data_IF_727224571851
#
_entry.id   IF_727224571851
#
_cell.length_a   1.000
_cell.length_b   1.000
_cell.length_c   1.000
_cell.angle_alpha   90.00
_cell.angle_beta   90.00
_cell.angle_gamma   90.00
#
_symmetry.space_group_name_H-M   'P 1'
#
loop_
_entity.id
_entity.type
_entity.pdbx_description
1 polymer ?
#
# COMPACT_ATOMS: atom_id res chain seq x y z
N UNK A 1 -1.34 -20.64 35.72
CA UNK A 1 -2.16 -18.72 35.93
C UNK A 1 -3.73 -18.90 35.69
N UNK A 2 -4.65 -18.33 36.39
CA UNK A 2 -6.01 -18.51 35.88
C UNK A 2 -6.12 -17.21 35.31
N UNK A 3 -7.08 -17.18 34.34
CA UNK A 3 -7.74 -16.04 34.02
C UNK A 3 -7.93 -14.73 34.50
N UNK A 4 -8.16 -14.22 35.86
CA UNK A 4 -8.44 -13.40 36.82
C UNK A 4 -6.56 -13.01 36.76
N UNK A 5 -5.98 -13.63 36.96
CA UNK A 5 -4.40 -13.20 37.26
C UNK A 5 -3.72 -13.00 35.98
N UNK A 6 -4.31 -13.19 34.67
CA UNK A 6 -3.55 -12.95 33.34
C UNK A 6 -4.72 -11.59 33.30
N UNK A 7 -5.59 -11.09 33.59
CA UNK A 7 -6.71 -10.30 33.28
C UNK A 7 -5.77 -8.97 34.44
N UNK A 8 -5.51 -9.38 35.64
CA UNK A 8 -4.79 -8.41 36.63
C UNK A 8 -3.46 -7.80 36.10
N UNK A 9 -2.82 -8.69 35.60
CA UNK A 9 -1.37 -8.14 35.16
C UNK A 9 -1.50 -7.36 33.63
N UNK A 10 -2.54 -7.45 32.98
CA UNK A 10 -2.31 -6.60 31.75
C UNK A 10 -3.33 -5.41 31.85
N UNK A 11 -4.70 -5.45 32.99
CA UNK A 11 -4.95 -4.25 32.90
C UNK A 11 -4.36 -3.22 33.76
N UNK A 12 -3.46 -3.86 34.40
CA UNK A 12 -1.99 -2.90 34.90
C UNK A 12 -1.14 -2.65 34.39
N UNK A 13 -0.73 -3.22 33.51
CA UNK A 13 0.25 -2.94 32.37
C UNK A 13 -0.37 -1.72 31.46
N UNK A 14 -1.69 -2.04 30.98
CA UNK A 14 -2.36 -0.85 29.91
C UNK A 14 -2.49 0.20 31.03
N UNK A 15 -2.82 0.34 31.96
CA UNK A 15 -2.82 1.67 33.02
C UNK A 15 -1.68 2.37 33.11
N UNK A 16 -0.49 1.46 33.40
CA UNK A 16 0.69 2.20 33.14
C UNK A 16 1.51 2.75 31.73
N UNK A 17 1.15 2.13 30.71
CA UNK A 17 1.10 2.64 29.42
C UNK A 17 -0.06 4.04 29.32
N UNK A 18 -0.87 3.53 29.68
CA UNK A 18 -1.75 4.98 29.31
C UNK A 18 -1.18 6.24 30.34
N UNK A 19 -1.36 5.81 31.84
CA UNK A 19 -0.62 7.13 32.82
C UNK A 19 0.80 7.64 32.25
N UNK A 20 1.94 6.76 31.26
CA UNK A 20 2.75 7.37 30.79
C UNK A 20 2.81 8.11 29.56
N UNK A 21 1.58 7.45 28.39
CA UNK A 21 1.47 8.42 27.68
C UNK A 21 0.32 9.66 28.21
N UNK A 22 -0.19 10.03 28.90
CA UNK A 22 -0.89 11.14 29.71
C UNK A 22 0.02 11.86 30.38
N UNK A 23 1.63 11.79 30.61
CA UNK A 23 2.88 12.49 31.44
C UNK A 23 3.51 12.49 30.11
N UNK A 24 3.10 12.52 28.75
CA UNK A 24 3.33 13.25 27.54
C UNK A 24 4.87 12.58 26.87
N UNK A 25 5.05 11.07 27.86
CA UNK A 25 6.31 9.93 27.19
C UNK A 25 6.24 9.00 26.61
N UNK A 26 4.53 8.57 26.45
CA UNK A 26 4.10 7.68 25.47
C UNK A 26 4.17 7.58 24.40
N UNK A 27 4.02 6.63 23.21
CA UNK A 27 4.38 6.77 21.97
C UNK A 27 3.70 8.10 21.28
N UNK A 28 4.72 8.84 21.09
CA UNK A 28 4.39 9.84 20.55
C UNK A 28 3.55 10.59 19.87
N UNK A 29 1.95 11.07 19.98
CA UNK A 29 0.89 11.35 18.73
C UNK A 29 1.92 11.57 17.20
N UNK A 30 1.75 10.75 16.22
CA UNK A 30 2.60 11.15 15.57
C UNK A 30 1.27 12.01 14.76
N UNK A 31 2.21 13.28 14.35
CA UNK A 31 1.75 14.34 13.19
C UNK A 31 2.45 14.14 12.08
N UNK A 32 1.45 14.49 11.02
CA UNK A 32 2.05 14.58 10.22
C UNK A 32 1.27 15.38 9.24
N UNK A 33 1.95 16.78 8.51
CA UNK A 33 1.80 17.27 8.26
C UNK A 33 1.06 17.24 6.65
N UNK A 34 0.03 18.32 6.52
CA UNK A 34 -0.97 18.37 5.02
C UNK A 34 0.25 19.27 3.74
N UNK A 35 0.90 18.83 3.24
CA UNK A 35 1.63 19.36 2.37
C UNK A 35 0.47 20.49 1.16
N UNK A 36 -0.58 19.67 1.04
CA UNK A 36 -1.59 19.90 -0.10
C UNK A 36 -2.53 19.88 0.19
N UNK A 37 -3.99 20.61 -0.11
CA UNK A 37 -5.03 20.06 -0.24
C UNK A 37 -5.78 20.25 -0.76
N UNK A 38 -6.81 19.42 -1.26
CA UNK A 38 -7.88 19.78 -2.68
C UNK A 38 -9.39 19.12 -2.05
N UNK A 39 -10.43 20.27 -2.17
CA UNK A 39 -11.70 20.20 -2.10
C UNK A 39 -12.46 19.36 -2.79
N UNK A 40 -13.29 18.25 -3.26
CA UNK A 40 -13.61 17.36 -3.64
C UNK A 40 -15.04 17.31 -3.50
N UNK A 41 -16.25 18.34 -4.25
CA UNK A 41 -17.41 18.00 -4.04
C UNK A 41 -18.03 18.98 -3.20
N UNK A 42 -19.23 18.67 -2.27
CA UNK A 42 -19.45 19.31 -0.67
C UNK A 42 -18.86 19.28 0.25
N UNK A 43 -18.48 17.72 0.31
CA UNK A 43 -18.38 17.84 2.07
C UNK A 43 -16.88 16.65 1.86
N UNK A 44 -16.20 16.65 0.68
CA UNK A 44 -14.89 15.41 0.80
C UNK A 44 -13.48 16.41 0.49
N UNK A 45 -12.38 15.89 0.67
CA UNK A 45 -10.90 16.86 1.02
C UNK A 45 -9.93 15.46 0.74
N UNK A 46 -9.55 15.76 -0.04
CA UNK A 46 -7.84 14.87 -0.28
C UNK A 46 -6.95 15.25 -0.02
N UNK A 47 -6.23 14.90 0.93
CA UNK A 47 -5.53 15.54 1.27
C UNK A 47 -3.26 15.03 1.51
N UNK A 48 -2.60 15.88 0.63
CA UNK A 48 -1.36 14.88 0.00
C UNK A 48 -0.57 15.49 1.24
N UNK A 49 -0.11 14.09 2.68
CA UNK A 49 0.70 13.98 3.42
C UNK A 49 2.04 13.84 3.06
N UNK A 50 2.81 14.69 4.26
CA UNK A 50 4.47 14.82 3.74
C UNK A 50 5.10 13.47 4.19
N UNK A 51 4.37 12.69 5.26
CA UNK A 51 5.06 11.07 5.13
C UNK A 51 4.06 10.33 5.00
N UNK A 52 4.71 8.87 5.06
CA UNK A 52 3.51 7.86 5.49
C UNK A 52 2.70 7.28 6.15
N UNK A 53 1.51 7.56 6.53
CA UNK A 53 0.75 7.12 7.66
C UNK A 53 1.09 5.45 7.59
N UNK A 54 0.74 4.72 9.15
CA UNK A 54 0.32 3.60 8.84
C UNK A 54 -0.63 2.81 8.77
N UNK A 55 -1.41 3.54 9.20
CA UNK A 55 -3.15 3.32 9.36
C UNK A 55 -4.15 4.60 9.63
N UNK A 56 -5.36 4.30 9.33
CA UNK A 56 -6.05 6.08 9.82
C UNK A 56 -6.91 5.48 10.80
N UNK A 57 -6.73 4.06 11.37
CA UNK A 57 -7.67 3.99 12.57
C UNK A 57 -6.80 5.33 13.91
N UNK A 58 -7.84 5.61 14.38
CA UNK A 58 -7.48 6.87 15.72
C UNK A 58 -6.73 8.36 14.78
N UNK A 59 -6.83 8.07 13.60
CA UNK A 59 -6.48 9.89 13.31
C UNK A 59 -7.51 10.77 13.67
N UNK A 60 -6.96 12.41 14.15
CA UNK A 60 -7.63 13.26 13.89
C UNK A 60 -7.03 13.91 13.04
N UNK A 61 -8.26 14.98 12.33
CA UNK A 61 -7.79 16.41 11.58
C UNK A 61 -7.56 17.75 12.42
N UNK A 62 -6.63 17.87 12.43
CA UNK A 62 -6.32 19.46 13.08
C UNK A 62 -6.15 20.48 11.49
N UNK A 63 -7.45 20.96 11.69
CA UNK A 63 -7.66 22.60 10.42
C UNK A 63 -7.55 23.52 11.14
N UNK A 64 -6.13 24.49 10.91
CA UNK A 64 -5.16 25.08 11.85
C UNK A 64 -5.20 24.90 12.97
N UNK A 65 -5.65 25.53 14.25
CA UNK A 65 -5.86 25.39 15.57
C UNK A 65 -6.88 24.87 16.24
N UNK A 66 -7.67 24.77 15.12
CA UNK A 66 -9.02 23.50 15.62
C UNK A 66 -8.61 22.09 15.01
N UNK A 67 -9.42 21.23 16.56
CA UNK A 67 -9.25 19.74 16.42
C UNK A 67 -10.32 19.69 15.85
N UNK A 68 -11.04 18.83 15.73
CA UNK A 68 -11.79 17.69 14.64
C UNK A 68 -12.01 16.55 15.19
N UNK A 69 -12.17 16.13 16.15
CA UNK A 69 -12.38 15.33 17.34
C UNK A 69 -13.28 13.87 17.00
N UNK A 70 -14.18 14.45 16.08
CA UNK A 70 -15.42 13.45 15.89
C UNK A 70 -15.67 12.39 15.08
N UNK A 71 -15.63 11.40 14.93
CA UNK A 71 -15.81 10.24 14.29
C UNK A 71 -17.17 10.74 13.36
N UNK A 72 -18.02 11.19 13.75
CA UNK A 72 -18.83 11.57 13.12
C UNK A 72 -19.07 13.21 12.19
N UNK A 73 -18.05 13.60 12.94
CA UNK A 73 -17.11 14.44 12.03
C UNK A 73 -16.76 14.58 10.37
N UNK A 74 -15.87 13.71 10.88
CA UNK A 74 -14.76 13.34 10.07
C UNK A 74 -14.79 11.67 10.27
N UNK A 75 -14.78 11.36 8.49
CA UNK A 75 -14.83 10.33 8.45
C UNK A 75 -13.57 9.95 7.08
N UNK A 76 -12.51 9.01 7.34
CA UNK A 76 -11.25 9.02 6.34
C UNK A 76 -12.20 7.69 5.19
N UNK A 77 -12.05 7.88 4.04
CA UNK A 77 -12.45 7.18 3.02
C UNK A 77 -11.75 6.05 2.66
N UNK A 78 -10.41 6.37 2.41
CA UNK A 78 -9.30 5.88 1.95
C UNK A 78 -7.93 6.33 2.05
N UNK A 79 -6.74 5.27 2.16
CA UNK A 79 -5.27 6.26 2.02
C UNK A 79 -4.60 5.59 1.07
N UNK A 80 -4.01 6.33 -0.05
CA UNK A 80 -3.17 5.67 -0.91
C UNK A 80 -1.00 6.10 -0.12
N UNK A 81 -0.51 4.75 -0.07
CA UNK A 81 0.70 4.94 0.34
C UNK A 81 1.06 5.24 -0.94
N UNK A 82 1.01 5.37 -1.96
CA UNK A 82 2.26 5.28 -2.87
C UNK A 82 2.07 6.83 -3.39
N UNK A 83 0.98 7.45 -3.03
CA UNK A 83 0.84 9.15 -3.38
C UNK A 83 0.40 9.85 -2.09
N UNK A 84 1.10 9.50 -0.80
CA UNK A 84 0.60 9.33 0.38
C UNK A 84 -0.91 10.54 0.74
N UNK A 85 -1.87 10.41 -0.46
CA UNK A 85 -3.07 11.09 -0.64
C UNK A 85 -4.19 10.14 0.59
N UNK A 86 -4.72 11.01 1.57
CA UNK A 86 -5.43 10.12 2.41
C UNK A 86 -7.34 11.34 1.81
N UNK A 87 -7.70 10.86 1.42
CA UNK A 87 -9.16 11.12 1.15
C UNK A 87 -9.78 10.74 2.75
N UNK A 88 -10.98 11.94 2.89
CA UNK A 88 -11.56 12.21 4.32
C UNK A 88 -12.57 12.72 3.41
N UNK A 89 -13.79 13.04 4.60
CA UNK A 89 -14.83 13.43 4.53
C UNK A 89 -15.39 14.00 5.92
N UNK A 90 -15.92 15.45 5.54
CA UNK A 90 -16.12 16.21 6.92
C UNK A 90 -17.33 16.60 6.62
N UNK A 91 -18.22 16.24 7.79
CA UNK A 91 -19.60 16.34 7.83
C UNK A 91 -19.68 17.94 8.69
N UNK A 92 -19.25 19.15 8.05
CA UNK A 92 -19.74 20.06 8.71
C UNK A 92 -19.30 21.25 7.93
N UNK A 93 -20.36 22.00 7.22
CA UNK A 93 -20.18 22.84 6.68
C UNK A 93 -19.51 24.17 7.05
N UNK A 94 -19.28 24.12 8.23
CA UNK A 94 -18.74 25.65 8.86
C UNK A 94 -17.41 25.26 8.80
N UNK A 95 -16.68 24.19 9.07
CA UNK A 95 -15.52 23.41 8.39
C UNK A 95 -14.90 23.83 7.19
N UNK A 96 -15.62 22.94 5.78
CA UNK A 96 -15.72 23.64 5.04
C UNK A 96 -15.55 24.75 4.68
N UNK A 97 -16.50 25.18 4.81
CA UNK A 97 -16.45 27.15 4.24
C UNK A 97 -14.98 27.70 4.70
N UNK A 98 -15.11 27.12 6.36
CA UNK A 98 -13.30 28.25 6.40
C UNK A 98 -12.53 27.33 5.63
N UNK A 99 -12.05 26.21 5.53
CA UNK A 99 -10.98 25.69 4.46
C UNK A 99 -10.96 26.45 3.58
N UNK A 100 -12.23 26.42 2.76
CA UNK A 100 -12.22 26.83 1.43
C UNK A 100 -12.21 28.83 1.25
N UNK A 101 -12.10 29.42 2.36
CA UNK A 101 -12.47 30.76 2.58
C UNK A 101 -10.52 31.12 3.37
N UNK A 102 -10.11 30.63 4.14
CA UNK A 102 -8.99 30.74 4.89
C UNK A 102 -7.62 30.53 4.45
N UNK A 103 -7.50 29.07 3.56
CA UNK A 103 -6.85 27.91 3.65
C UNK A 103 -5.57 27.77 4.81
N UNK A 104 -6.48 26.98 6.23
CA UNK A 104 -5.28 26.95 6.79
C UNK A 104 -4.45 25.91 6.62
N UNK A 105 -3.07 25.62 7.10
CA UNK A 105 -2.65 24.72 7.82
C UNK A 105 -3.54 23.75 8.09
N UNK A 106 -3.03 22.22 7.58
CA UNK A 106 -3.42 20.88 8.39
C UNK A 106 -2.80 20.16 8.70
N UNK A 107 -2.81 19.24 10.09
CA UNK A 107 -2.17 18.09 10.11
C UNK A 107 -3.02 16.99 10.63
N UNK A 108 -2.66 15.88 10.29
CA UNK A 108 -3.18 14.48 11.00
C UNK A 108 -2.46 14.21 11.84
N UNK A 109 -3.27 14.24 12.73
CA UNK A 109 -2.62 13.52 14.76
C UNK A 109 -2.89 11.73 14.29
N UNK A 110 -2.39 10.99 15.00
CA UNK A 110 -2.46 9.44 15.40
C UNK A 110 -2.07 9.19 16.85
N UNK A 111 -3.37 9.51 17.49
CA UNK A 111 -3.67 8.84 19.07
C UNK A 111 -3.78 7.35 19.27
N UNK A 112 -2.61 6.73 19.56
CA UNK A 112 -2.48 4.61 19.29
C UNK A 112 -3.00 5.00 20.69
N UNK A 113 -3.33 5.60 21.57
CA UNK A 113 -3.92 5.26 22.91
C UNK A 113 -5.04 4.35 22.94
N UNK A 114 -6.06 5.22 22.35
CA UNK A 114 -7.04 4.38 21.74
C UNK A 114 -7.30 2.39 21.54
N UNK A 115 -6.07 2.39 21.15
CA UNK A 115 -5.93 0.80 20.99
C UNK A 115 -5.61 0.34 22.30
N UNK A 116 -4.66 0.77 23.21
CA UNK A 116 -4.55 0.25 24.60
C UNK A 116 -6.25 0.58 25.33
N UNK A 117 -6.55 1.49 25.05
CA UNK A 117 -7.58 1.38 25.35
C UNK A 117 -9.37 0.73 25.50
N UNK A 118 -9.29 0.33 23.96
CA UNK A 118 -10.06 -0.91 23.40
C UNK A 118 -9.67 -2.50 23.92
N UNK A 119 -8.32 -2.64 24.18
CA UNK A 119 -7.79 -3.70 24.68
C UNK A 119 -7.88 -3.64 26.31
N UNK A 120 -7.95 -2.87 26.92
CA UNK A 120 -8.43 -3.15 28.20
C UNK A 120 -9.67 -3.10 28.52
N UNK A 121 -10.50 -2.21 27.62
CA UNK A 121 -11.86 -2.44 28.06
C UNK A 121 -12.43 -3.77 27.48
N UNK A 122 -11.89 -4.44 26.62
CA UNK A 122 -12.10 -5.61 25.98
C UNK A 122 -11.59 -6.89 27.14
N UNK A 123 -10.74 -6.62 27.93
CA UNK A 123 -10.10 -7.72 28.80
C UNK A 123 -10.90 -7.31 30.49
N UNK A 124 -11.45 -6.04 30.60
CA UNK A 124 -12.68 -5.62 31.59
C UNK A 124 -13.81 -6.24 31.23
N UNK A 125 -14.18 -6.62 30.44
CA UNK A 125 -15.43 -7.84 29.79
C UNK A 125 -15.39 -8.93 30.26
N UNK A 126 -14.41 -9.23 28.99
CA UNK A 126 -14.24 -10.96 28.40
C UNK A 126 -12.67 -11.74 29.18
N UNK A 127 -12.08 -10.51 30.03
CA UNK A 127 -10.57 -11.52 30.62
C UNK A 127 -10.80 -12.56 31.60
N UNK A 128 -12.36 -12.78 32.06
CA UNK A 128 -12.71 -13.83 32.78
C UNK A 128 -12.22 -14.97 31.74
N UNK A 129 -12.63 -14.77 30.20
CA UNK A 129 -12.84 -16.24 29.43
C UNK A 129 -11.04 -16.78 28.77
N UNK A 130 -10.15 -15.47 29.52
CA UNK A 130 -8.90 -15.60 28.72
C UNK A 130 -8.06 -16.40 29.83
N UNK A 131 -7.93 -17.39 29.45
CA UNK A 131 -7.16 -18.11 29.74
C UNK A 131 -6.25 -19.66 29.36
N UNK A 132 -5.22 -20.05 29.61
CA UNK A 132 -4.35 -21.20 28.91
C UNK A 132 -5.10 -22.29 28.75
N UNK A 133 -4.88 -22.93 27.44
CA UNK A 133 -5.70 -24.11 26.90
C UNK A 133 -5.53 -25.09 28.02
N UNK A 134 -6.72 -25.38 28.03
CA UNK A 134 -7.49 -26.70 29.08
C UNK A 134 -7.39 -27.95 28.16
N UNK A 135 -6.88 -27.87 26.81
CA UNK A 135 -7.34 -29.00 26.23
C UNK A 135 -5.90 -29.61 25.62
N UNK A 136 -5.35 -30.50 25.89
CA UNK A 136 -4.04 -30.65 25.13
C UNK A 136 -4.45 -31.37 24.07
N UNK A 137 -3.96 -30.98 23.17
CA UNK A 137 -3.24 -32.28 21.98
C UNK A 137 -2.98 -33.32 21.66
N UNK A 138 -3.67 -34.46 21.55
CA UNK A 138 -2.78 -35.88 21.35
C UNK A 138 -3.17 -36.11 19.87
N UNK A 139 -2.29 -36.18 19.58
CA UNK A 139 -1.79 -36.96 17.86
C UNK A 139 -0.45 -38.24 18.06
N UNK A 140 -0.70 -38.92 16.94
CA UNK A 140 -0.09 -40.10 17.43
C UNK A 140 0.81 -40.01 16.04
N UNK A 141 1.97 -40.57 16.06
CA UNK A 141 3.37 -40.28 15.11
C UNK A 141 2.62 -40.35 13.76
N UNK A 142 1.96 -41.57 13.59
CA UNK A 142 1.37 -41.85 12.10
C UNK A 142 1.14 -40.27 11.43
N UNK A 143 0.40 -39.20 12.18
CA UNK A 143 -0.30 -37.99 11.44
C UNK A 143 1.04 -36.64 10.99
N UNK A 144 2.05 -37.25 11.96
CA UNK A 144 3.26 -36.33 11.85
C UNK A 144 3.88 -36.55 10.37
N UNK A 145 3.08 -36.13 9.40
CA UNK A 145 4.30 -36.24 7.95
C UNK A 145 5.13 -34.59 7.91
N UNK A 146 6.24 -35.04 7.85
CA UNK A 146 7.21 -33.76 7.37
C UNK A 146 7.27 -33.81 5.76
N UNK A 147 7.44 -32.90 5.13
CA UNK A 147 7.43 -32.57 4.11
C UNK A 147 8.60 -33.36 3.16
N UNK A 148 8.53 -33.75 2.44
CA UNK A 148 9.11 -34.94 1.80
C UNK A 148 10.31 -34.38 0.73
N UNK A 149 10.75 -33.40 0.70
CA UNK A 149 11.71 -32.63 -0.03
C UNK A 149 12.64 -32.30 1.13
N UNK A 150 12.34 -32.21 2.28
CA UNK A 150 13.23 -31.76 3.98
C UNK A 150 13.81 -33.07 4.90
N UNK A 151 14.76 -32.78 4.91
CA UNK A 151 15.12 -33.63 6.39
C UNK A 151 14.89 -33.46 7.62
N UNK A 152 13.96 -33.31 8.89
CA UNK A 152 14.04 -32.90 9.37
C UNK A 152 14.79 -32.99 10.27
N UNK A 153 15.57 -32.24 11.32
CA UNK A 153 16.90 -32.18 12.60
C UNK A 153 15.66 -32.94 13.64
N UNK A 154 16.50 -33.81 14.35
CA UNK A 154 16.05 -33.91 15.48
C UNK A 154 15.47 -33.06 16.95
N UNK A 155 15.81 -31.89 16.38
CA UNK A 155 15.35 -30.85 17.65
C UNK A 155 13.98 -30.45 16.79
N UNK A 156 14.01 -29.99 15.44
CA UNK A 156 12.77 -29.73 14.69
C UNK A 156 11.57 -31.21 15.03
N UNK A 157 12.07 -32.15 14.69
CA UNK A 157 10.88 -33.41 14.91
C UNK A 157 10.32 -32.98 16.54
N UNK A 158 10.92 -33.01 17.88
CA UNK A 158 11.26 -32.69 19.01
C UNK A 158 9.79 -31.68 19.26
N UNK A 159 10.38 -30.48 18.26
CA UNK A 159 9.64 -28.93 18.32
C UNK A 159 8.13 -29.55 17.73
N UNK A 160 7.89 -30.33 16.91
CA UNK A 160 6.45 -30.79 16.20
C UNK A 160 5.70 -31.30 16.83
N UNK A 161 6.44 -32.88 17.63
CA UNK A 161 5.78 -33.56 18.69
C UNK A 161 5.57 -32.92 19.86
N UNK A 162 6.03 -31.77 20.37
CA UNK A 162 5.64 -30.68 21.40
C UNK A 162 4.13 -30.14 21.22
N UNK A 163 4.72 -29.23 19.89
CA UNK A 163 3.41 -28.84 19.84
C UNK A 163 1.92 -29.79 19.53
N UNK A 164 2.11 -30.82 19.10
CA UNK A 164 0.93 -31.53 18.87
C UNK A 164 0.56 -32.46 20.03
N UNK A 165 1.71 -32.42 21.27
CA UNK A 165 1.29 -32.89 22.09
C UNK A 165 1.19 -32.50 23.73
N UNK A 166 1.16 -31.15 23.48
CA UNK A 166 1.08 -30.03 24.59
C UNK A 166 0.22 -29.32 24.43
N UNK A 167 -0.63 -28.40 25.66
CA UNK A 167 -1.31 -27.84 25.90
C UNK A 167 -1.10 -26.39 24.99
N UNK A 168 0.16 -26.15 25.65
CA UNK A 168 1.15 -24.48 25.22
C UNK A 168 2.38 -24.69 24.70
N UNK A 169 2.86 -24.81 23.93
CA UNK A 169 4.26 -24.92 23.49
C UNK A 169 5.18 -23.26 22.83
N UNK A 170 6.34 -23.71 23.59
CA UNK A 170 7.22 -21.88 22.88
C UNK A 170 8.28 -22.43 22.22
N UNK A 171 8.24 -22.30 20.73
CA UNK A 171 9.34 -23.04 20.04
C UNK A 171 10.21 -21.67 19.70
N UNK A 172 11.69 -21.88 19.89
CA UNK A 172 12.51 -20.79 19.55
C UNK A 172 13.64 -21.14 19.29
N UNK A 173 14.47 -20.79 18.22
CA UNK A 173 15.49 -20.96 17.29
C UNK A 173 15.80 -19.72 16.57
N UNK A 174 17.70 -19.88 15.83
CA UNK A 174 17.83 -18.75 15.32
C UNK A 174 17.35 -18.56 14.01
N UNK A 175 17.38 -17.60 13.09
CA UNK A 175 16.92 -17.27 11.83
C UNK A 175 17.33 -18.02 11.09
N UNK A 176 16.37 -18.57 9.89
CA UNK A 176 16.91 -19.88 8.95
C UNK A 176 16.75 -21.10 9.60
N UNK A 177 16.39 -21.67 10.73
CA UNK A 177 16.52 -23.20 11.46
C UNK A 177 15.06 -23.24 10.89
N UNK A 178 14.53 -23.00 9.88
CA UNK A 178 13.45 -23.83 9.48
C UNK A 178 12.36 -23.69 10.39
N UNK A 179 11.93 -22.59 11.16
CA UNK A 179 10.80 -22.74 12.28
C UNK A 179 9.16 -22.30 11.58
N UNK A 180 9.25 -21.92 10.53
CA UNK A 180 8.30 -21.42 9.51
C UNK A 180 8.00 -22.16 8.83
N UNK A 181 8.90 -22.88 7.67
CA UNK A 181 8.92 -23.60 7.07
C UNK A 181 9.07 -25.29 7.49
N UNK A 182 9.25 -25.88 8.34
CA UNK A 182 9.22 -26.90 8.79
C UNK A 182 8.42 -27.52 9.84
N UNK A 183 8.84 -26.36 10.78
CA UNK A 183 8.27 -26.71 12.47
C UNK A 183 6.33 -26.50 12.36
N UNK A 184 6.58 -25.28 11.66
CA UNK A 184 4.95 -24.82 11.73
C UNK A 184 4.15 -25.23 10.47
N UNK A 185 4.70 -25.37 9.72
CA UNK A 185 3.76 -26.24 8.27
C UNK A 185 3.60 -27.51 8.57
N UNK A 186 4.90 -28.15 9.29
CA UNK A 186 4.05 -29.86 10.35
C UNK A 186 3.32 -30.07 10.76
N UNK A 187 3.34 -29.06 11.58
CA UNK A 187 2.45 -28.76 12.80
C UNK A 187 0.56 -28.60 12.26
N UNK A 188 0.62 -27.24 11.37
CA UNK A 188 -0.41 -26.64 10.70
C UNK A 188 -1.23 -28.22 9.89
N UNK A 189 -0.07 -28.66 8.95
CA UNK A 189 -0.88 -30.45 8.28
C UNK A 189 -1.25 -31.47 9.24
N UNK A 190 -0.82 -31.78 10.06
CA UNK A 190 -1.34 -32.42 11.05
C UNK A 190 -2.63 -31.97 11.56
N UNK A 191 -3.06 -31.34 11.92
CA UNK A 191 -4.51 -30.31 12.43
C UNK A 191 -5.61 -30.54 11.73
N UNK A 192 -5.02 -29.89 9.99
CA UNK A 192 -5.45 -29.76 9.06
C UNK A 192 -6.35 -31.23 8.80
N UNK A 193 -4.64 -32.19 8.33
CA UNK A 193 -5.44 -33.90 8.52
C UNK A 193 -7.02 -34.28 9.12
N UNK A 194 -6.66 -34.00 10.32
CA UNK A 194 -7.81 -34.28 11.49
C UNK A 194 -9.00 -32.89 11.22
N UNK A 195 -9.13 -32.61 10.08
CA UNK A 195 -10.35 -31.60 9.48
C UNK A 195 -10.26 -30.46 10.87
N UNK A 196 -9.22 -30.22 11.64
CA UNK A 196 -8.96 -29.16 12.46
C UNK A 196 -8.71 -27.57 11.69
N UNK A 197 -9.49 -26.53 12.11
CA UNK A 197 -9.10 -25.16 12.11
C UNK A 197 -7.80 -24.69 12.66
N UNK A 198 -7.18 -23.87 12.03
CA UNK A 198 -5.43 -23.15 12.79
C UNK A 198 -5.86 -21.68 12.36
N UNK A 199 -5.94 -21.20 13.39
CA UNK A 199 -5.86 -19.26 12.91
C UNK A 199 -4.09 -19.49 13.18
N UNK A 200 -3.83 -18.76 12.76
CA UNK A 200 -2.25 -17.73 12.25
C UNK A 200 -2.24 -16.42 12.77
N UNK A 201 -1.89 -16.00 13.90
CA UNK A 201 -1.63 -14.64 14.44
C UNK A 201 -0.40 -14.07 14.08
N UNK A 202 0.05 -13.03 13.59
CA UNK A 202 1.32 -11.88 14.24
C UNK A 202 1.30 -11.24 14.44
N UNK A 203 1.94 -10.11 14.90
CA UNK A 203 1.75 -8.57 15.14
C UNK A 203 1.56 -7.94 14.03
N UNK A 204 1.95 -8.03 12.76
CA UNK A 204 1.86 -7.23 11.68
C UNK A 204 1.52 -7.95 10.35
N UNK A 205 0.78 -7.26 9.77
CA UNK A 205 0.20 -7.61 8.15
C UNK A 205 1.51 -8.54 7.63
N UNK A 206 2.67 -7.73 7.28
CA UNK A 206 3.77 -8.16 6.83
C UNK A 206 4.08 -9.34 7.49
N UNK A 207 4.31 -9.24 9.08
CA UNK A 207 5.03 -10.59 9.29
C UNK A 207 3.41 -12.20 8.72
N UNK A 208 2.43 -11.83 9.55
CA UNK A 208 1.03 -12.56 8.78
C UNK A 208 1.71 -13.82 7.33
N UNK A 209 2.01 -12.18 6.22
CA UNK A 209 2.11 -12.63 4.99
C UNK A 209 3.34 -13.08 5.03
N UNK A 210 4.61 -13.30 5.39
CA UNK A 210 5.88 -14.08 5.72
C UNK A 210 5.45 -15.33 6.23
N UNK A 211 4.70 -15.74 6.90
CA UNK A 211 4.36 -17.27 7.66
C UNK A 211 3.33 -17.77 6.62
N UNK A 212 2.91 -16.75 6.31
CA UNK A 212 1.80 -17.88 4.84
C UNK A 212 2.34 -17.99 3.87
N UNK A 213 3.33 -16.98 3.64
CA UNK A 213 4.39 -17.18 2.30
C UNK A 213 5.23 -18.60 1.98
N UNK A 214 5.86 -18.49 3.60
CA UNK A 214 6.62 -19.81 4.07
C UNK A 214 5.68 -21.03 4.24
N UNK A 215 4.43 -21.20 4.61
CA UNK A 215 3.35 -22.41 4.84
C UNK A 215 3.05 -22.95 3.23
N UNK A 216 2.90 -21.77 2.40
CA UNK A 216 2.25 -21.90 0.79
C UNK A 216 3.53 -22.38 -0.13
N UNK A 217 4.62 -22.15 -0.05
CA UNK A 217 5.58 -22.58 -0.49
C UNK A 217 6.19 -24.15 0.22
N UNK A 218 5.79 -24.83 1.42
CA UNK A 218 5.83 -25.95 1.14
C UNK A 218 4.34 -26.91 0.90
N UNK A 219 3.27 -26.46 1.24
CA UNK A 219 2.08 -26.84 0.69
C UNK A 219 1.82 -27.36 -1.33
N UNK A 220 3.21 -25.80 -1.82
CA UNK A 220 3.15 -25.95 -3.18
C UNK A 220 4.09 -27.07 -3.61
N UNK A 221 5.46 -27.25 -2.94
CA UNK A 221 6.03 -28.23 -3.39
C UNK A 221 6.32 -29.60 -2.71
N UNK A 222 5.28 -29.65 -1.87
CA UNK A 222 5.05 -31.28 -1.52
C UNK A 222 4.03 -31.96 -2.16
N UNK A 223 3.86 -32.81 -2.81
CA UNK A 223 2.60 -33.22 -3.48
C UNK A 223 1.43 -33.69 -2.78
N UNK A 224 1.56 -34.18 -1.73
CA UNK A 224 1.08 -35.06 -0.80
C UNK A 224 0.36 -34.07 -0.06
N UNK A 225 0.85 -32.78 0.13
CA UNK A 225 0.36 -31.64 1.48
C UNK A 225 -0.95 -30.90 0.13
N UNK A 226 -0.20 -30.71 -1.39
CA UNK A 226 -0.87 -30.14 -2.36
C UNK A 226 -2.36 -30.96 -2.54
N UNK A 227 -2.77 -32.42 -2.49
CA UNK A 227 -3.49 -33.53 -2.42
C UNK A 227 -4.50 -32.82 -1.69
N UNK A 228 -3.94 -32.68 -0.02
CA UNK A 228 -4.63 -32.70 0.63
C UNK A 228 -5.22 -31.31 1.19
N UNK A 229 -4.85 -30.22 0.53
CA UNK A 229 -5.61 -28.68 1.16
C UNK A 229 -5.29 -28.11 -0.26
N UNK A 230 -6.30 -27.47 -0.54
CA UNK A 230 -6.26 -26.45 -1.89
C UNK A 230 -6.42 -25.38 -1.22
N UNK A 231 -5.70 -24.20 -1.07
CA UNK A 231 -5.29 -23.15 -0.83
C UNK A 231 -6.13 -22.08 -0.70
N UNK A 232 -7.24 -22.00 -2.07
CA UNK A 232 -7.81 -21.34 -2.79
C UNK A 232 -9.26 -21.51 -1.97
N UNK A 233 -9.64 -22.69 -1.05
CA UNK A 233 -11.11 -23.18 -0.46
C UNK A 233 -10.20 -23.13 0.87
N UNK A 234 -9.29 -23.79 1.34
CA UNK A 234 -9.20 -24.09 2.64
C UNK A 234 -8.25 -22.87 3.73
N UNK A 235 -7.77 -21.71 3.12
CA UNK A 235 -7.09 -20.89 3.93
C UNK A 235 -7.81 -19.35 3.11
N UNK A 236 -7.70 -18.58 4.22
CA UNK A 236 -8.66 -17.00 4.71
C UNK A 236 -7.80 -16.46 4.74
N UNK A 237 -7.18 -15.09 4.31
CA UNK A 237 -6.26 -14.47 5.01
C UNK A 237 -6.84 -12.92 5.27
N UNK A 238 -7.30 -12.71 6.93
CA UNK A 238 -7.76 -11.56 7.32
C UNK A 238 -7.15 -10.22 7.26
N UNK A 239 -8.18 -9.31 7.08
CA UNK A 239 -7.35 -7.93 7.50
C UNK A 239 -6.76 -6.74 5.98
N UNK A 240 -6.04 -5.93 6.08
CA UNK A 240 -5.53 -5.35 4.97
C UNK A 240 -4.35 -5.49 4.65
N UNK A 241 -4.46 -6.24 3.28
CA UNK A 241 -3.05 -6.99 2.73
C UNK A 241 -2.37 -5.86 1.73
N UNK A 242 -0.68 -6.74 1.44
CA UNK A 242 0.37 -5.42 1.12
C UNK A 242 -0.31 -5.40 -0.10
N UNK A 243 0.50 -4.85 -1.05
CA UNK A 243 -0.26 -4.63 -2.34
C UNK A 243 0.76 -6.33 -2.91
N UNK A 244 1.63 -6.44 -2.89
CA UNK A 244 2.32 -7.48 -3.47
C UNK A 244 1.61 -8.58 -3.08
N UNK A 245 1.39 -8.98 -1.98
CA UNK A 245 0.55 -10.25 -1.20
C UNK A 245 -0.77 -10.52 -2.27
N UNK A 246 -1.47 -9.44 -1.89
CA UNK A 246 -2.50 -8.97 -2.96
C UNK A 246 -2.26 -9.34 -4.85
N UNK A 247 -0.93 -9.06 -5.29
CA UNK A 247 -0.72 -9.63 -6.71
C UNK A 247 -0.48 -10.83 -6.58
N UNK A 248 0.41 -11.92 -5.54
CA UNK A 248 0.23 -13.00 -5.94
C UNK A 248 -0.36 -13.83 -5.37
N UNK A 249 -1.21 -13.73 -4.32
CA UNK A 249 -2.39 -14.46 -3.82
C UNK A 249 -3.65 -13.82 -3.65
N UNK A 250 -4.29 -13.19 -4.64
CA UNK A 250 -5.60 -12.37 -4.58
C UNK A 250 -6.46 -13.28 -4.16
N UNK A 251 -6.75 -14.42 -3.98
CA UNK A 251 -7.68 -15.36 -3.88
C UNK A 251 -7.40 -15.80 -2.52
N UNK A 252 -6.59 -15.33 -1.47
CA UNK A 252 -6.47 -15.81 -0.52
C UNK A 252 -7.43 -14.67 0.97
N UNK A 253 -7.04 -13.23 0.38
CA UNK A 253 -7.82 -12.12 0.62
C UNK A 253 -9.01 -11.64 0.90
N UNK A 254 -9.08 -11.34 1.57
CA UNK A 254 -10.75 -10.64 2.08
C UNK A 254 -11.61 -10.10 0.68
N UNK A 255 -12.74 -10.26 0.46
CA UNK A 255 -12.93 -9.66 -0.83
C UNK A 255 -12.79 -9.93 -2.15
N UNK A 256 -11.83 -11.24 -2.64
CA UNK A 256 -11.01 -11.45 -3.62
C UNK A 256 -12.21 -11.22 -4.72
N UNK A 257 -13.32 -10.32 -4.95
CA UNK A 257 -13.89 -9.98 -6.09
C UNK A 257 -13.65 -8.54 -6.76
N UNK A 258 -13.29 -8.14 -5.05
CA UNK A 258 -13.36 -6.42 -5.10
C UNK A 258 -11.53 -6.21 -5.51
N UNK A 259 -10.30 -6.73 -4.89
CA UNK A 259 -9.21 -7.21 -4.99
C UNK A 259 -8.82 -7.38 -6.47
N UNK A 260 -9.67 -8.05 -7.20
CA UNK A 260 -8.98 -8.66 -8.90
C UNK A 260 -9.91 -7.20 -10.09
N UNK A 261 -11.35 -6.98 -9.07
CA UNK A 261 -11.55 -5.44 -9.68
C UNK A 261 -10.69 -4.53 -9.96
N UNK A 262 -10.08 -4.00 -8.70
CA UNK A 262 -9.02 -3.34 -8.40
C UNK A 262 -7.94 -3.52 -8.91
N UNK A 263 -7.32 -4.24 -9.09
CA UNK A 263 -6.14 -4.99 -9.89
C UNK A 263 -6.72 -4.91 -11.49
N UNK A 264 -7.98 -4.88 -11.95
CA UNK A 264 -7.73 -4.74 -13.71
C UNK A 264 -8.36 -3.48 -13.94
N UNK A 265 -8.59 -2.23 -13.39
CA UNK A 265 -9.06 -0.98 -13.18
C UNK A 265 -8.26 -0.36 -12.91
N UNK A 266 -6.78 -0.65 -12.32
CA UNK A 266 -5.42 -0.55 -12.48
C UNK A 266 -4.67 -0.79 -13.36
N UNK A 267 -4.67 -1.72 -13.92
CA UNK A 267 -4.52 -1.70 -15.46
C UNK A 267 -4.97 -1.22 -16.30
N UNK A 268 -6.32 -0.60 -16.45
CA UNK A 268 -7.02 -0.23 -17.47
C UNK A 268 -6.68 1.26 -17.47
N UNK A 269 -6.36 2.03 -16.26
CA UNK A 269 -6.20 3.59 -16.15
C UNK A 269 -4.59 3.92 -16.60
N UNK A 270 -3.48 2.45 -16.05
CA UNK A 270 -2.68 2.77 -16.70
C UNK A 270 -1.67 2.86 -18.39
N UNK A 271 -3.12 1.65 -19.11
CA UNK A 271 -2.90 2.16 -20.36
C UNK A 271 -3.78 3.23 -20.79
N UNK A 272 -5.11 3.95 -20.55
CA UNK A 272 -5.74 4.51 -20.84
C UNK A 272 -4.22 6.29 -20.86
N UNK A 273 -4.01 6.19 -19.63
CA UNK A 273 -2.82 6.92 -19.42
C UNK A 273 -1.82 6.90 -20.19
N UNK A 274 -1.39 6.16 -20.53
CA UNK A 274 -0.03 5.77 -21.38
C UNK A 274 -0.27 6.09 -22.75
N UNK A 275 -2.22 5.88 -23.23
CA UNK A 275 -2.37 6.11 -24.56
C UNK A 275 -3.04 7.48 -24.79
N UNK A 276 -3.27 8.63 -23.38
CA UNK A 276 -3.66 10.05 -23.36
C UNK A 276 -2.36 10.27 -24.12
N UNK A 277 -0.76 10.04 -23.07
CA UNK A 277 -0.06 10.26 -23.45
C UNK A 277 0.63 10.31 -25.25
N UNK A 278 0.69 9.06 -25.95
CA UNK A 278 0.86 8.80 -27.20
C UNK A 278 0.39 10.14 -27.59
N UNK A 279 -0.89 10.11 -27.44
CA UNK A 279 -1.60 11.38 -27.98
C UNK A 279 -1.70 12.35 -28.52
N UNK A 280 -1.40 13.17 -27.06
CA UNK A 280 -0.68 14.22 -27.14
C UNK A 280 0.78 14.99 -27.74
N UNK A 281 1.57 13.66 -27.61
CA UNK A 281 2.86 13.66 -28.80
C UNK A 281 2.34 13.66 -29.97
N UNK A 282 1.67 12.99 -30.13
CA UNK A 282 0.92 12.61 -31.50
C UNK A 282 0.64 14.31 -32.32
N UNK A 283 -0.40 14.87 -31.76
CA UNK A 283 -0.49 16.38 -31.55
C UNK A 283 1.15 17.56 -31.90
N UNK A 284 1.80 16.80 -31.11
CA UNK A 284 3.10 18.31 -30.98
C UNK A 284 4.25 17.05 -32.17
N UNK A 285 4.12 16.35 -32.79
CA UNK A 285 4.69 15.74 -34.11
C UNK A 285 3.79 16.84 -35.39
N UNK A 286 3.12 17.03 -35.30
CA UNK A 286 2.93 18.42 -36.84
C UNK A 286 3.78 19.43 -36.01
N UNK A 287 3.99 19.91 -34.98
CA UNK A 287 4.34 21.36 -34.29
C UNK A 287 6.14 20.83 -35.24
N UNK A 288 6.90 19.69 -34.48
CA UNK A 288 7.95 19.13 -34.71
C UNK A 288 8.16 19.06 -36.22
N UNK A 289 7.50 18.90 -37.09
CA UNK A 289 7.69 18.52 -38.49
C UNK A 289 7.44 20.50 -39.10
N UNK A 290 6.79 20.94 -38.56
CA UNK A 290 5.70 23.01 -39.40
C UNK A 290 7.64 23.48 -38.71
N UNK A 291 8.25 23.44 -37.48
CA UNK A 291 9.43 23.73 -37.13
C UNK A 291 10.37 23.24 -38.04
N UNK A 292 10.94 21.76 -38.61
CA UNK A 292 11.66 21.60 -39.74
C UNK A 292 11.63 22.30 -41.09
N UNK A 293 10.20 22.78 -41.68
CA UNK A 293 10.04 23.05 -42.67
C UNK A 293 10.30 25.19 -42.45
N UNK A 294 10.06 25.19 -40.91
CA UNK A 294 10.51 26.65 -40.86
C UNK A 294 12.48 27.16 -40.49
N UNK A 295 12.76 25.76 -40.09
CA UNK A 295 14.01 26.19 -39.99
C UNK A 295 14.61 25.86 -41.56
N UNK A 296 14.60 25.10 -42.06
CA UNK A 296 14.75 25.22 -43.78
C UNK A 296 14.31 26.73 -44.44
N UNK A 297 13.59 27.19 -44.05
CA UNK A 297 12.93 28.82 -44.71
C UNK A 297 13.59 29.72 -44.12
N UNK A 298 14.02 29.51 -43.30
CA UNK A 298 14.74 30.63 -42.13
C UNK A 298 16.01 30.68 -42.77
N UNK A 299 16.70 29.84 -43.36
CA UNK A 299 18.42 29.76 -43.50
C UNK A 299 18.20 30.91 -45.24
N UNK A 300 17.38 30.70 -46.06
CA UNK A 300 16.81 31.80 -47.02
C UNK A 300 15.95 32.61 -46.58
N UNK A 301 15.27 33.87 -46.07
CA UNK A 301 14.28 34.61 -45.95
C UNK A 301 14.20 35.17 -47.13
N UNK A 302 12.88 35.58 -47.39
CA UNK A 302 12.39 36.23 -48.84
C UNK A 302 12.93 37.90 -48.32
N UNK A 303 12.59 38.16 -47.17
CA UNK A 303 13.07 39.71 -46.53
C UNK A 303 12.93 39.99 -44.79
N UNK A 304 13.44 40.90 -44.59
CA UNK A 304 13.67 40.89 -42.86
C UNK A 304 12.01 40.66 -42.39
N UNK A 305 11.29 41.25 -42.74
CA UNK A 305 9.30 41.18 -42.38
C UNK A 305 9.27 39.54 -41.90
N UNK A 306 9.38 38.84 -43.34
CA UNK A 306 9.41 37.21 -43.45
C UNK A 306 10.19 36.79 -42.45
N UNK A 307 11.49 36.98 -41.95
CA UNK A 307 12.01 36.71 -41.15
C UNK A 307 11.66 36.46 -39.72
N UNK A 308 11.42 37.87 -39.52
CA UNK A 308 10.68 37.96 -38.39
C UNK A 308 9.04 36.82 -37.84
N UNK A 309 8.64 37.08 -38.97
CA UNK A 309 7.28 36.56 -38.70
C UNK A 309 7.53 35.17 -38.49
N UNK A 310 8.41 34.54 -39.10
CA UNK A 310 8.43 33.23 -39.03
C UNK A 310 9.75 32.78 -37.45
N UNK A 311 10.13 33.71 -36.61
CA UNK A 311 10.58 33.98 -35.67
C UNK A 311 9.51 33.58 -34.79
N UNK A 312 8.97 34.62 -35.21
CA UNK A 312 7.25 34.80 -33.85
C UNK A 312 6.71 33.20 -33.65
N UNK A 313 6.12 32.94 -35.71
CA UNK A 313 5.78 31.40 -35.35
C UNK A 313 6.54 29.86 -34.59
N UNK A 314 7.60 30.30 -34.51
CA UNK A 314 8.99 29.33 -34.38
C UNK A 314 8.54 29.51 -32.92
N UNK A 315 8.55 30.61 -32.03
CA UNK A 315 8.75 30.65 -30.55
C UNK A 315 6.99 30.34 -30.20
N UNK A 316 6.31 30.60 -30.65
CA UNK A 316 4.66 30.14 -30.39
C UNK A 316 4.66 28.15 -30.68
N UNK A 317 5.09 27.73 -31.85
CA UNK A 317 5.15 26.48 -31.77
C UNK A 317 6.24 25.96 -30.47
N UNK A 318 7.36 26.05 -30.07
CA UNK A 318 8.03 25.98 -29.05
C UNK A 318 7.42 26.15 -27.87
N UNK A 319 6.09 27.17 -27.16
CA UNK A 319 5.83 27.13 -26.54
C UNK A 319 4.45 26.11 -25.97
N UNK A 320 3.87 25.51 -27.53
CA UNK A 320 3.01 24.69 -27.44
C UNK A 320 3.06 23.45 -27.17
N UNK A 321 4.64 23.20 -27.69
CA UNK A 321 5.61 21.68 -27.19
C UNK A 321 6.01 21.75 -26.02
N UNK A 322 6.36 23.34 -25.53
CA UNK A 322 6.78 22.91 -24.26
C UNK A 322 5.65 22.58 -22.98
N UNK A 323 4.61 23.39 -23.43
CA UNK A 323 3.55 23.00 -22.61
C UNK A 323 2.69 21.45 -22.71
N UNK A 324 3.08 20.68 -23.23
CA UNK A 324 2.96 19.16 -23.38
C UNK A 324 3.81 18.61 -22.65
N UNK A 325 5.22 18.93 -23.08
CA UNK A 325 6.40 18.20 -22.76
C UNK A 325 6.64 18.55 -21.21
N UNK A 326 5.78 19.54 -20.28
CA UNK A 326 6.12 19.81 -19.32
C UNK A 326 5.31 19.10 -17.72
N UNK A 327 3.89 18.92 -18.65
CA UNK A 327 2.89 18.16 -17.71
C UNK A 327 3.55 16.55 -18.02
N UNK A 328 4.65 16.40 -18.52
CA UNK A 328 5.11 14.91 -18.81
C UNK A 328 6.48 14.96 -17.82
N UNK A 329 6.72 14.39 -17.00
CA UNK A 329 7.66 14.16 -15.65
C UNK A 329 8.96 13.17 -16.40
N UNK A 330 8.28 12.42 -17.44
CA UNK A 330 9.74 12.02 -18.07
C UNK A 330 9.98 12.49 -19.33
N UNK A 331 9.83 13.88 -19.49
CA UNK A 331 9.94 14.75 -20.57
C UNK A 331 10.00 16.16 -20.16
N UNK A 332 10.15 16.46 -19.23
CA UNK A 332 10.47 17.98 -18.44
C UNK A 332 11.03 18.56 -18.66
N UNK A 333 12.88 17.14 -19.18
CA UNK A 333 14.00 18.00 -19.10
C UNK A 333 14.32 18.76 -20.99
N UNK A 334 13.24 17.61 -21.65
CA UNK A 334 13.56 17.97 -22.91
C UNK A 334 12.60 19.86 -23.28
N UNK A 335 11.66 19.79 -23.01
CA UNK A 335 10.62 21.44 -22.57
C UNK A 335 11.75 21.97 -22.23
N UNK A 336 12.91 22.34 -21.20
CA UNK A 336 13.55 22.73 -20.80
C UNK A 336 14.52 23.16 -21.57
N UNK A 337 15.12 21.89 -22.06
CA UNK A 337 16.32 22.24 -23.33
C UNK A 337 15.80 22.72 -24.65
N UNK A 338 14.57 22.36 -25.03
CA UNK A 338 13.96 23.09 -26.31
C UNK A 338 13.55 24.59 -26.49
N UNK A 339 14.38 25.15 -26.43
CA UNK A 339 14.32 26.69 -27.28
C UNK A 339 14.73 27.58 -28.85
N UNK A 340 14.01 28.99 -29.01
CA UNK A 340 14.09 29.29 -30.18
C UNK A 340 15.33 29.40 -30.41
N UNK A 341 16.69 29.31 -29.40
CA UNK A 341 17.85 29.99 -29.30
C UNK A 341 18.71 28.07 -30.48
N UNK A 342 18.25 27.61 -29.89
CA UNK A 342 18.45 25.99 -30.15
C UNK A 342 17.66 25.00 -30.91
N UNK A 343 17.02 25.45 -30.86
CA UNK A 343 15.75 24.53 -31.67
C UNK A 343 16.49 23.42 -33.09
N UNK A 344 17.06 24.65 -33.36
CA UNK A 344 17.99 23.25 -34.93
C UNK A 344 18.59 22.46 -34.37
N UNK A 345 19.29 22.38 -33.20
CA UNK A 345 20.34 21.33 -32.53
C UNK A 345 19.12 20.47 -32.20
N UNK A 346 18.28 21.12 -31.42
CA UNK A 346 17.83 20.01 -30.39
C UNK A 346 16.59 18.85 -31.46
N UNK A 347 15.94 19.60 -32.31
CA UNK A 347 15.10 19.11 -32.95
C UNK A 347 14.78 17.55 -33.62
N UNK A 348 16.46 16.94 -33.96
CA UNK A 348 16.74 16.00 -34.42
C UNK A 348 16.68 15.03 -33.13
N UNK A 349 17.47 15.15 -32.06
CA UNK A 349 17.21 14.20 -30.63
C UNK A 349 15.97 14.44 -30.08
N UNK A 350 15.59 15.47 -29.85
CA UNK A 350 14.37 15.40 -30.01
C UNK A 350 12.99 14.24 -30.66
N UNK A 351 12.96 14.16 -31.86
CA UNK A 351 12.17 13.34 -32.87
C UNK A 351 12.89 12.18 -32.52
N UNK A 352 13.93 12.22 -32.34
CA UNK A 352 14.37 10.57 -31.96
C UNK A 352 14.26 9.86 -30.04
N UNK A 353 14.35 10.86 -29.52
CA UNK A 353 13.45 10.19 -28.22
C UNK A 353 12.09 10.60 -27.65
N UNK A 354 11.30 11.49 -28.31
CA UNK A 354 10.34 10.46 -28.54
C UNK A 354 9.05 9.81 -29.09
N UNK A 355 9.60 9.90 -30.80
CA UNK A 355 8.97 9.06 -31.55
C UNK A 355 9.66 7.67 -32.08
N UNK A 356 11.06 7.60 -31.83
CA UNK A 356 11.57 6.22 -31.94
C UNK A 356 11.99 5.45 -31.01
N UNK A 357 10.76 4.86 -30.61
CA UNK A 357 10.75 4.13 -29.05
C UNK A 357 9.27 3.21 -29.55
N UNK A 358 9.66 2.11 -28.74
CA UNK A 358 8.15 1.40 -28.87
C UNK A 358 7.09 1.84 -28.42
N UNK A 359 6.06 1.96 -29.06
CA UNK A 359 5.07 2.32 -28.84
C UNK A 359 3.92 1.40 -27.87
N UNK A 360 3.29 1.80 -27.13
CA UNK A 360 1.90 0.86 -26.51
C UNK A 360 1.17 0.65 -28.05
N UNK A 361 0.80 -0.81 -28.33
CA UNK A 361 -0.04 -1.05 -29.43
C UNK A 361 -1.39 -0.37 -29.15
N UNK A 362 -1.91 0.12 -30.18
CA UNK A 362 -2.75 0.46 -29.95
C UNK A 362 -4.23 0.05 -29.97
N UNK A 363 -4.32 -1.48 -29.30
CA UNK A 363 -5.41 -2.18 -29.47
C UNK A 363 -6.34 -1.88 -27.86
N UNK A 364 -6.82 -1.54 -27.40
CA UNK A 364 -7.68 -1.96 -26.54
C UNK A 364 -9.12 -2.59 -27.27
N UNK A 365 -8.87 -4.13 -26.43
CA UNK A 365 -9.38 -5.15 -26.58
C UNK A 365 -11.59 -4.66 -27.17
#
# INVERSE_FOLDING_TARGET
>A
MKPEEIREVFMKSAKDLLDYDEEGRGPANVAVRVESYELVGKNSILLSLEENIDDTLGAYLYVGDFLVLDKDVVSYSFYDRNTKTLGATIDNPGIIGMIAAEHPEMTVEFDLSFLIKNARDYYDEHGALIGYPDTCPCFPEEDIVFPAKFSPSDQQRNAVRTILNSKLSYVWGAPGTGKTQMVLATAIMAYMRRGKRVAIIAPTNNSVEQVLRGVLGVIGSDEGFRRMVDPAKDIARIGTATEQFVEDYPYLCEGQSISMLISKRRKEIKLLKEIIQERELDVIASHFRALEVLAKERKQPADRKAKRDMDDQIDQLISEINAVLEENSLYSDLARDLTSMNFEHQLEAATQRLYQRDRPKNSIP
#
